data_IF_843072136969
#
_entry.id   IF_843072136969
#
_cell.length_a   1.000
_cell.length_b   1.000
_cell.length_c   1.000
_cell.angle_alpha   90.00
_cell.angle_beta   90.00
_cell.angle_gamma   90.00
#
_symmetry.space_group_name_H-M   'P 1'
#
loop_
_entity.id
_entity.type
_entity.pdbx_description
1 polymer ?
#
# COMPACT_ATOMS: atom_id res chain seq x y z
N UNK A 1 -40.81 -30.69 6.45
CA UNK A 1 -41.22 -29.14 6.62
C UNK A 1 -39.39 -28.80 6.90
N UNK A 2 -38.96 -28.05 6.32
CA UNK A 2 -37.32 -27.50 6.28
C UNK A 2 -36.27 -27.90 6.78
N UNK A 3 -34.78 -28.26 6.68
CA UNK A 3 -33.68 -28.47 6.35
C UNK A 3 -33.16 -27.05 6.81
N UNK A 4 -32.85 -26.37 8.19
CA UNK A 4 -32.30 -25.17 8.18
C UNK A 4 -31.16 -25.56 7.58
N UNK A 5 -30.36 -25.15 6.34
CA UNK A 5 -29.12 -24.45 5.99
C UNK A 5 -28.51 -23.38 6.46
N UNK A 6 -27.82 -23.39 7.57
CA UNK A 6 -27.38 -22.35 7.97
C UNK A 6 -26.03 -21.92 7.13
N UNK A 7 -26.15 -21.00 6.14
CA UNK A 7 -25.58 -20.42 5.88
C UNK A 7 -24.12 -19.62 6.79
N UNK A 8 -23.47 -20.23 6.41
CA UNK A 8 -21.89 -19.71 6.91
C UNK A 8 -21.85 -18.67 6.33
N UNK A 9 -21.93 -17.33 6.40
CA UNK A 9 -21.51 -16.43 5.72
C UNK A 9 -20.15 -15.86 6.73
N UNK A 10 -19.22 -16.51 6.22
CA UNK A 10 -17.80 -16.50 6.55
C UNK A 10 -17.80 -15.56 5.40
N UNK A 11 -17.16 -13.72 5.95
CA UNK A 11 -16.46 -13.22 5.18
C UNK A 11 -15.45 -13.78 4.14
N UNK A 12 -15.19 -14.07 2.93
CA UNK A 12 -13.89 -15.35 2.28
C UNK A 12 -12.77 -13.60 2.55
N UNK A 13 -12.09 -13.64 3.18
CA UNK A 13 -10.81 -13.01 2.69
C UNK A 13 -10.11 -13.67 1.17
N UNK A 14 -10.36 -12.85 0.24
CA UNK A 14 -9.72 -13.69 -1.29
C UNK A 14 -8.00 -13.63 -1.14
N UNK A 15 -7.69 -13.00 0.10
CA UNK A 15 -6.01 -13.34 -0.05
C UNK A 15 -5.99 -13.28 1.42
N UNK A 16 -4.30 -14.19 1.51
CA UNK A 16 -3.85 -14.44 2.59
C UNK A 16 -2.65 -13.30 3.26
N UNK A 17 -2.55 -12.77 4.04
CA UNK A 17 -1.34 -11.84 4.23
C UNK A 17 -0.50 -12.77 4.66
N UNK A 18 0.76 -12.77 3.94
CA UNK A 18 1.62 -13.72 4.52
C UNK A 18 2.70 -12.91 5.14
N UNK A 19 3.26 -11.69 5.37
CA UNK A 19 3.90 -11.04 5.88
C UNK A 19 3.69 -9.34 6.12
N UNK A 20 4.09 -8.35 7.09
CA UNK A 20 3.99 -7.24 7.59
C UNK A 20 5.44 -6.63 7.68
N UNK A 21 5.68 -5.45 7.12
CA UNK A 21 7.28 -5.50 7.17
C UNK A 21 7.29 -3.67 7.54
N UNK A 22 8.02 -2.86 7.91
CA UNK A 22 8.42 -1.52 7.74
C UNK A 22 9.62 -2.01 7.26
N UNK A 23 9.78 -0.59 6.12
CA UNK A 23 10.73 -1.06 4.91
C UNK A 23 11.32 0.84 5.52
N UNK A 24 12.54 0.76 6.38
CA UNK A 24 13.49 1.86 6.56
C UNK A 24 14.68 2.69 5.28
N UNK A 25 14.39 3.86 5.00
CA UNK A 25 15.58 4.05 3.85
C UNK A 25 16.94 2.79 4.51
N UNK A 26 17.76 2.75 3.35
CA UNK A 26 18.90 2.11 3.28
C UNK A 26 20.23 2.53 3.97
N UNK A 27 20.24 3.97 4.20
CA UNK A 27 21.05 5.12 4.44
C UNK A 27 20.08 6.07 5.31
N UNK A 28 20.62 6.27 6.68
CA UNK A 28 19.94 7.43 7.78
C UNK A 28 19.70 8.42 7.19
N UNK A 29 18.69 9.17 7.42
CA UNK A 29 18.64 10.47 6.89
C UNK A 29 19.79 11.59 7.40
N UNK A 30 20.05 12.40 7.16
CA UNK A 30 21.81 13.19 7.86
C UNK A 30 20.50 14.14 8.25
N UNK A 31 21.25 14.74 9.72
CA UNK A 31 20.48 15.15 10.61
C UNK A 31 20.25 16.69 10.11
N UNK A 32 20.69 17.60 9.17
CA UNK A 32 20.03 18.64 8.25
C UNK A 32 19.14 18.85 7.59
N UNK A 33 18.60 17.57 7.22
CA UNK A 33 17.29 16.72 6.23
C UNK A 33 16.14 16.47 7.24
N UNK A 34 16.63 16.77 8.85
CA UNK A 34 15.51 16.20 9.47
C UNK A 34 14.06 16.18 9.22
N UNK A 35 14.09 17.82 8.67
CA UNK A 35 12.56 18.17 8.35
C UNK A 35 12.33 18.74 7.40
N UNK A 36 11.31 18.30 6.59
CA UNK A 36 10.56 18.84 5.15
C UNK A 36 10.15 19.66 5.33
N UNK A 37 10.13 20.76 4.82
CA UNK A 37 8.85 21.91 4.81
C UNK A 37 7.77 21.39 3.33
N UNK A 38 6.43 22.04 4.18
CA UNK A 38 5.23 21.50 2.89
C UNK A 38 5.23 23.01 2.44
N UNK A 39 5.21 23.09 1.13
CA UNK A 39 4.71 24.07 0.26
C UNK A 39 3.44 24.59 0.44
N UNK A 40 2.84 25.95 0.46
CA UNK A 40 1.84 26.67 1.04
C UNK A 40 0.97 25.70 -0.18
N UNK A 41 1.24 25.13 -1.23
CA UNK A 41 0.31 24.16 -1.85
C UNK A 41 -0.19 22.90 -1.08
N UNK A 42 0.42 22.07 -0.72
CA UNK A 42 0.58 20.93 0.05
C UNK A 42 -0.16 21.70 1.17
N UNK A 43 0.17 22.80 2.05
CA UNK A 43 -0.72 23.04 3.47
C UNK A 43 -2.01 23.17 2.39
N UNK A 44 -2.75 23.45 1.67
CA UNK A 44 -4.11 23.95 1.01
C UNK A 44 -4.70 22.57 0.47
N UNK A 45 -3.57 21.49 -0.04
CA UNK A 45 -3.90 20.31 -0.43
C UNK A 45 -4.38 19.46 1.38
N UNK A 46 -5.76 19.12 1.36
CA UNK A 46 -5.87 18.16 2.50
C UNK A 46 -5.23 16.69 2.57
N UNK A 47 -5.00 16.61 3.87
CA UNK A 47 -4.38 15.29 4.15
C UNK A 47 -5.06 13.43 4.10
N UNK A 48 -4.98 12.96 2.36
CA UNK A 48 -5.34 11.69 1.88
C UNK A 48 -4.47 10.85 1.14
N UNK A 49 -4.86 9.62 1.18
CA UNK A 49 -4.14 8.51 0.62
C UNK A 49 -4.63 8.31 -0.33
N UNK A 50 -4.19 8.38 -1.67
CA UNK A 50 -4.10 8.35 -3.35
C UNK A 50 -3.89 6.83 -3.52
N UNK A 51 -4.67 6.01 -3.95
CA UNK A 51 -4.99 4.38 -4.11
C UNK A 51 -4.11 4.19 -5.28
N UNK A 52 -3.36 3.68 -5.26
CA UNK A 52 -2.72 2.75 -6.38
C UNK A 52 -2.45 1.54 -7.07
N UNK A 53 -3.04 0.57 -7.53
CA UNK A 53 -2.69 -0.83 -7.79
C UNK A 53 -2.18 -1.30 -9.57
N UNK A 54 -0.98 -1.67 -9.26
CA UNK A 54 -0.29 -2.17 -10.49
C UNK A 54 -0.28 -3.71 -10.50
N UNK A 55 -1.41 -4.21 -12.07
CA UNK A 55 -0.65 -5.56 -12.10
C UNK A 55 0.41 -5.69 -13.31
N UNK A 56 0.94 -7.23 -12.67
CA UNK A 56 1.74 -7.58 -13.63
C UNK A 56 2.02 -9.18 -13.85
N UNK A 57 1.95 -9.11 -15.39
CA UNK A 57 1.63 -10.10 -16.10
C UNK A 57 2.77 -11.37 -15.53
N UNK A 58 3.20 -12.53 -15.09
CA UNK A 58 3.76 -13.37 -15.06
C UNK A 58 4.55 -13.22 -16.09
N UNK A 59 5.84 -13.18 -16.01
CA UNK A 59 6.61 -13.21 -17.34
C UNK A 59 7.66 -14.60 -17.37
N UNK A 60 7.42 -15.25 -18.38
CA UNK A 60 7.79 -16.97 -18.48
C UNK A 60 9.39 -17.00 -18.63
N UNK A 61 10.10 -15.70 -19.18
CA UNK A 61 11.52 -15.70 -19.29
C UNK A 61 11.79 -15.34 -18.15
N UNK A 62 11.32 -14.90 -17.05
CA UNK A 62 11.98 -14.52 -15.77
C UNK A 62 12.08 -15.60 -14.74
N UNK A 63 13.34 -16.36 -14.18
CA UNK A 63 12.99 -17.22 -13.70
C UNK A 63 12.88 -17.23 -12.24
N UNK A 64 12.18 -15.26 -11.41
CA UNK A 64 12.65 -15.24 -10.07
C UNK A 64 11.76 -15.63 -9.40
N UNK A 65 11.45 -16.21 -8.26
CA UNK A 65 10.79 -16.87 -7.38
C UNK A 65 9.80 -16.00 -6.51
N UNK A 66 8.48 -15.94 -5.99
CA UNK A 66 7.97 -14.82 -5.11
C UNK A 66 9.26 -14.04 -4.51
N UNK A 67 9.63 -14.65 -3.05
CA UNK A 67 10.71 -14.48 -2.62
C UNK A 67 11.33 -13.31 -2.82
N UNK A 68 12.55 -13.62 -4.46
CA UNK A 68 13.51 -12.69 -4.93
C UNK A 68 12.61 -12.01 -5.71
N UNK A 69 11.30 -11.67 -6.02
CA UNK A 69 10.54 -10.30 -6.04
C UNK A 69 10.58 -9.37 -5.15
N UNK A 70 9.87 -10.09 -3.98
CA UNK A 70 9.77 -9.39 -2.65
C UNK A 70 11.06 -8.51 -2.30
N UNK A 71 12.47 -9.66 -1.93
CA UNK A 71 12.97 -9.26 -1.66
C UNK A 71 13.69 -7.98 -2.57
N UNK A 72 13.66 -8.03 -3.56
CA UNK A 72 14.27 -6.88 -4.53
C UNK A 72 13.05 -5.79 -4.63
N UNK A 73 12.16 -5.65 -4.39
CA UNK A 73 10.67 -4.79 -4.16
C UNK A 73 11.54 -4.32 -2.79
N UNK A 74 11.31 -4.64 -1.62
CA UNK A 74 11.66 -4.35 -0.69
C UNK A 74 13.51 -3.66 -0.71
N UNK A 75 14.42 -4.11 -1.37
CA UNK A 75 15.10 -3.82 -1.05
C UNK A 75 15.35 -2.42 -1.89
N UNK A 76 14.61 -2.33 -3.12
CA UNK A 76 14.81 -1.02 -3.95
C UNK A 76 13.90 0.02 -3.36
N UNK A 77 13.14 -0.48 -2.51
CA UNK A 77 12.42 0.43 -2.11
C UNK A 77 13.10 1.37 -0.65
N UNK A 78 13.67 0.33 0.15
CA UNK A 78 14.67 0.91 0.78
C UNK A 78 15.80 1.69 0.22
N UNK A 79 16.20 1.41 -0.80
CA UNK A 79 17.43 2.21 -1.38
C UNK A 79 16.67 3.80 -1.93
N UNK A 80 15.25 3.71 -2.74
CA UNK A 80 14.40 4.95 -2.86
C UNK A 80 14.07 5.65 -1.88
N UNK A 81 13.93 5.12 -0.44
CA UNK A 81 13.33 6.08 0.58
C UNK A 81 14.86 6.83 1.21
N UNK A 82 15.86 6.56 0.66
CA UNK A 82 17.16 7.27 1.35
C UNK A 82 17.19 8.62 0.35
N UNK A 83 16.77 8.30 -1.01
CA UNK A 83 16.68 9.75 -2.13
C UNK A 83 15.44 10.24 -1.65
N UNK A 84 14.59 9.66 -1.26
CA UNK A 84 13.23 10.12 -1.03
C UNK A 84 12.56 10.02 0.48
N UNK A 85 13.82 10.55 1.13
CA UNK A 85 13.63 10.90 2.42
C UNK A 85 12.16 10.71 3.44
N UNK A 86 11.11 11.91 2.63
CA UNK A 86 10.21 12.44 3.71
C UNK A 86 9.34 11.37 3.71
N UNK A 87 9.24 10.94 2.68
CA UNK A 87 8.49 9.52 2.61
C UNK A 87 8.29 8.37 3.56
N UNK A 88 9.59 8.43 4.26
CA UNK A 88 9.95 7.56 5.24
C UNK A 88 10.22 8.05 6.38
N UNK A 89 9.30 9.65 6.98
CA UNK A 89 8.91 10.44 7.64
C UNK A 89 7.81 10.18 8.25
N UNK A 90 6.90 10.79 9.24
CA UNK A 90 5.84 11.21 10.25
C UNK A 90 5.40 12.72 9.41
N UNK A 91 3.56 12.78 9.33
CA UNK A 91 3.01 13.76 10.17
C UNK A 91 2.62 13.98 11.40
N UNK A 92 2.59 14.57 12.11
CA UNK A 92 2.62 14.44 13.69
C UNK A 92 1.00 15.01 13.83
N UNK A 93 0.51 16.18 13.02
CA UNK A 93 -1.02 16.47 13.32
C UNK A 93 -1.31 16.78 11.63
N UNK A 94 -2.23 17.16 11.04
CA UNK A 94 -3.27 17.10 10.01
C UNK A 94 -2.87 18.94 10.07
N UNK A 95 -2.41 19.60 11.06
CA UNK A 95 -2.23 21.01 10.83
C UNK A 95 -0.89 21.22 10.84
N UNK A 96 -0.02 20.06 10.94
CA UNK A 96 1.71 20.22 10.47
C UNK A 96 2.29 20.47 8.96
N UNK A 97 3.13 21.72 9.49
CA UNK A 97 3.55 22.27 7.87
C UNK A 97 4.64 21.72 7.35
N UNK A 98 5.34 20.47 8.26
CA UNK A 98 6.40 19.89 7.81
C UNK A 98 6.55 18.91 8.10
N UNK A 99 6.87 17.64 7.71
CA UNK A 99 7.25 16.27 7.85
C UNK A 99 8.47 16.14 8.33
N UNK A 100 8.48 15.55 9.58
CA UNK A 100 9.19 15.17 10.56
C UNK A 100 10.24 13.34 9.92
N UNK A 101 11.09 14.00 9.70
CA UNK A 101 12.18 13.04 8.66
C UNK A 101 12.94 11.64 9.68
N UNK A 102 11.97 11.13 10.48
CA UNK A 102 12.05 10.45 11.37
C UNK A 102 12.98 9.01 10.91
N UNK A 103 12.98 8.43 9.32
CA UNK A 103 13.18 7.03 9.31
C UNK A 103 12.36 6.29 10.22
N UNK A 104 11.19 6.71 10.58
CA UNK A 104 9.99 5.67 10.81
C UNK A 104 9.76 4.32 9.53
N UNK A 105 9.87 4.86 8.53
CA UNK A 105 9.86 3.91 7.43
C UNK A 105 8.62 3.88 6.71
N UNK A 106 8.05 3.03 5.76
CA UNK A 106 6.92 2.82 5.18
C UNK A 106 6.55 0.97 5.81
N UNK A 107 5.15 1.30 5.58
CA UNK A 107 4.71 -0.35 6.00
C UNK A 107 4.45 -0.99 4.73
N UNK A 108 5.18 -2.22 4.13
CA UNK A 108 5.26 -2.79 3.19
C UNK A 108 4.47 -4.39 3.64
N UNK A 109 3.45 -4.70 2.58
CA UNK A 109 2.39 -5.80 2.78
C UNK A 109 2.52 -7.16 2.23
N UNK A 110 3.03 -8.31 2.23
CA UNK A 110 3.00 -9.30 2.07
C UNK A 110 1.52 -10.21 1.60
N UNK A 111 0.74 -10.25 0.09
CA UNK A 111 0.04 -11.14 0.18
C UNK A 111 -0.52 -12.30 -0.60
N UNK A 112 -0.55 -13.17 -0.69
CA UNK A 112 -0.84 -14.87 -1.72
C UNK A 112 -2.54 -14.12 -1.95
N UNK A 113 -2.77 -14.65 -3.71
CA UNK A 113 -4.42 -14.81 -3.80
C UNK A 113 -4.03 -16.29 -4.64
N UNK A 114 -4.86 -17.11 -4.12
CA UNK A 114 -5.30 -18.40 -4.41
C UNK A 114 -5.77 -18.70 -6.61
N UNK A 115 -5.64 -17.37 -7.01
CA UNK A 115 -6.42 -17.28 -7.87
C UNK A 115 -5.46 -17.01 -9.35
N UNK A 116 -5.46 -16.75 -10.50
CA UNK A 116 -4.93 -16.76 -11.33
C UNK A 116 -5.35 -15.03 -12.25
N UNK A 117 -3.62 -13.96 -12.62
CA UNK A 117 -4.14 -12.89 -12.26
C UNK A 117 -5.39 -12.04 -13.31
N UNK A 118 -5.93 -12.95 -14.14
CA UNK A 118 -6.30 -12.58 -15.27
C UNK A 118 -7.95 -12.82 -14.57
N UNK A 119 -8.41 -13.73 -13.74
CA UNK A 119 -9.57 -13.99 -13.03
C UNK A 119 -9.68 -13.22 -11.99
N UNK A 120 -8.62 -12.77 -11.30
CA UNK A 120 -8.87 -11.68 -10.19
C UNK A 120 -9.07 -10.91 -11.05
N UNK A 121 -8.48 -10.07 -11.99
CA UNK A 121 -9.10 -9.03 -12.37
C UNK A 121 -10.40 -8.94 -13.00
N UNK A 122 -11.15 -9.96 -13.57
CA UNK A 122 -12.17 -10.09 -13.90
C UNK A 122 -13.22 -9.86 -13.18
N UNK A 123 -12.99 -10.70 -11.80
CA UNK A 123 -13.62 -10.57 -10.04
C UNK A 123 -13.81 -8.98 -9.87
N UNK A 124 -12.55 -8.28 -9.82
CA UNK A 124 -12.16 -6.90 -9.43
C UNK A 124 -12.90 -6.02 -10.28
N UNK A 125 -13.22 -6.23 -11.69
CA UNK A 125 -14.11 -5.34 -12.94
C UNK A 125 -15.71 -4.94 -12.19
N UNK A 126 -16.32 -6.59 -11.69
CA UNK A 126 -17.65 -6.33 -11.48
C UNK A 126 -17.92 -6.65 -10.27
N UNK A 127 -16.90 -6.02 -8.81
CA UNK A 127 -17.28 -6.40 -7.53
C UNK A 127 -16.53 -5.38 -7.15
N UNK A 128 -16.16 -3.94 -7.22
CA UNK A 128 -15.42 -2.77 -7.04
C UNK A 128 -15.71 -3.06 -5.32
N UNK A 129 -16.47 -3.39 -4.75
CA UNK A 129 -16.41 -3.68 -2.88
C UNK A 129 -14.68 -4.59 -2.73
N UNK A 130 -14.14 -5.93 -3.63
CA UNK A 130 -13.14 -6.36 -3.58
C UNK A 130 -11.76 -5.11 -3.67
N UNK A 131 -12.04 -4.32 -4.17
CA UNK A 131 -10.87 -3.18 -4.55
C UNK A 131 -10.23 -2.83 -3.42
N UNK A 132 -11.19 -2.07 -2.49
CA UNK A 132 -11.38 -2.17 -0.95
C UNK A 132 -10.45 -2.80 -0.19
N UNK A 133 -10.24 -4.11 -0.57
CA UNK A 133 -9.88 -5.07 0.44
C UNK A 133 -8.48 -5.33 0.03
N UNK A 134 -8.00 -4.93 -0.70
CA UNK A 134 -6.44 -4.88 -1.46
C UNK A 134 -5.50 -3.98 -0.94
N UNK A 135 -5.75 -2.64 -0.44
CA UNK A 135 -5.55 -1.56 0.57
C UNK A 135 -4.88 -1.62 2.17
N UNK A 136 -4.19 -1.17 2.44
CA UNK A 136 -4.09 -1.73 3.77
C UNK A 136 -4.91 -0.92 4.78
N UNK A 137 -5.02 -2.01 6.12
CA UNK A 137 -6.37 -1.28 6.89
C UNK A 137 -6.12 0.48 7.26
N UNK A 138 -7.14 0.43 7.08
CA UNK A 138 -7.32 2.35 7.16
C UNK A 138 -7.10 3.00 6.16
N UNK A 139 -6.44 2.70 5.04
CA UNK A 139 -6.29 3.44 4.14
C UNK A 139 -7.26 3.64 3.31
N UNK A 140 -8.64 3.60 3.20
CA UNK A 140 -9.34 3.65 2.07
C UNK A 140 -10.37 3.82 2.48
N UNK A 141 -11.10 5.08 2.37
CA UNK A 141 -12.66 5.42 2.55
C UNK A 141 -13.26 5.84 3.78
N UNK A 142 -12.43 5.78 5.09
CA UNK A 142 -12.87 6.09 6.44
C UNK A 142 -12.45 7.63 6.45
N UNK A 143 -13.77 8.34 6.26
CA UNK A 143 -13.70 9.58 6.43
C UNK A 143 -14.44 10.32 5.29
N UNK A 144 -15.82 10.26 4.39
CA UNK A 144 -15.92 11.05 3.11
C UNK A 144 -17.80 11.74 4.22
N UNK A 145 -17.61 12.90 4.52
CA UNK A 145 -18.63 14.09 4.16
C UNK A 145 -17.59 14.56 3.12
N UNK A 146 -18.49 15.38 2.38
CA UNK A 146 -18.05 15.72 0.75
C UNK A 146 -17.54 16.45 0.94
N UNK A 147 -16.16 16.52 0.11
CA UNK A 147 -15.47 17.67 -0.36
C UNK A 147 -13.68 17.22 -0.12
N UNK A 148 -12.77 17.47 -0.86
CA UNK A 148 -11.59 17.71 -1.37
C UNK A 148 -10.54 16.74 -1.33
N UNK A 149 -9.38 17.16 -1.95
CA UNK A 149 -8.46 16.16 -2.36
C UNK A 149 -7.10 16.18 -2.59
N UNK A 150 -6.36 14.62 -2.40
CA UNK A 150 -4.95 14.97 -1.39
C UNK A 150 -4.14 14.08 -1.87
N UNK A 151 -2.75 13.94 -1.52
CA UNK A 151 -1.81 13.16 -2.19
C UNK A 151 -1.15 12.57 -1.40
N UNK A 152 -1.20 11.33 -1.33
CA UNK A 152 0.11 10.17 -0.72
C UNK A 152 -0.11 8.86 -1.40
N UNK A 153 0.99 8.95 -2.35
CA UNK A 153 1.48 7.95 -3.23
C UNK A 153 1.53 6.34 -2.25
N UNK A 154 0.79 5.36 -2.29
CA UNK A 154 1.04 4.11 -1.47
C UNK A 154 0.81 3.30 -2.54
N UNK A 155 2.71 2.46 -3.05
CA UNK A 155 2.22 1.36 -3.91
C UNK A 155 1.71 0.34 -3.21
N UNK A 156 0.49 -0.07 -3.89
CA UNK A 156 0.28 -1.79 -3.08
C UNK A 156 0.27 -2.65 -4.43
N UNK A 157 1.73 -3.10 -4.64
CA UNK A 157 1.85 -3.86 -5.87
C UNK A 157 1.32 -5.37 -5.29
N UNK A 158 0.59 -5.52 -5.83
CA UNK A 158 0.02 -7.33 -5.93
C UNK A 158 0.80 -7.59 -7.12
N UNK A 159 1.88 -8.22 -6.41
CA UNK A 159 2.50 -9.26 -7.29
C UNK A 159 1.56 -10.86 -7.28
N UNK A 160 0.42 -11.20 -8.07
CA UNK A 160 0.07 -11.95 -8.39
C UNK A 160 0.99 -13.52 -8.65
N UNK A 161 0.69 -14.77 -7.70
CA UNK A 161 1.48 -15.81 -7.94
C UNK A 161 0.57 -16.47 -9.04
N UNK A 162 1.29 -17.36 -10.24
CA UNK A 162 1.32 -19.31 -10.77
C UNK A 162 1.43 -19.47 -9.46
#
# INVERSE_FOLDING_TARGET
MMIGKILRSGRRQLHTIISREIIKPSSPTPSHHRSYNLSQLDQCIPHIYMPLILFYPNNEICSLTADDKARKLKKSLSQTLTQYYPFAGRLHTPTTTYVDCNDEGVVFVEAKHDSLLHKFQHIIEEEDEILVQLFADGMVWQNYPHSYCHIKLVMAALLAHT
#
